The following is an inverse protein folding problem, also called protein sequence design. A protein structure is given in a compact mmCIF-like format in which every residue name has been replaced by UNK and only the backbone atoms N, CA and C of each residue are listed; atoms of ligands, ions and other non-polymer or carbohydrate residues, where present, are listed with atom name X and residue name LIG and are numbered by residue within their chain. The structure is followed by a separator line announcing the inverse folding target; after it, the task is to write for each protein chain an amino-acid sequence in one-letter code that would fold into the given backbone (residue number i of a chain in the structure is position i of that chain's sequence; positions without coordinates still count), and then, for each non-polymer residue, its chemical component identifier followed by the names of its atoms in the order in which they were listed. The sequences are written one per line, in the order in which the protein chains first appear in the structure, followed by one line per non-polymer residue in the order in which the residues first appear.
data_IF_298419733117
#
_entry.id   IF_298419733117
#
_cell.length_a   1.000
_cell.length_b   1.000
_cell.length_c   1.000
_cell.angle_alpha   90.00
_cell.angle_beta   90.00
_cell.angle_gamma   90.00
#
_symmetry.space_group_name_H-M   'P 1'
#
loop_
_entity.id
_entity.type
_entity.pdbx_description
1 polymer ?
#
# COMPACT_ATOMS: atom_id res chain seq x y z
N UNK A 1 -2.82 -31.48 -7.20
CA UNK A 1 -1.88 -30.25 -7.39
C UNK A 1 -2.47 -29.88 -6.08
N UNK A 2 -1.11 -29.79 -5.49
CA UNK A 2 -1.00 -29.04 -4.40
C UNK A 2 -1.67 -27.48 -4.26
N UNK A 3 -2.18 -26.71 -3.68
CA UNK A 3 -2.46 -25.76 -3.97
C UNK A 3 -1.53 -24.99 -3.02
N UNK A 4 -0.90 -23.90 -3.41
CA UNK A 4 -0.03 -22.90 -2.95
C UNK A 4 -0.53 -21.54 -2.75
N UNK A 5 -0.02 -20.64 -1.68
CA UNK A 5 -0.22 -19.09 -1.61
C UNK A 5 1.38 -18.62 -1.52
N UNK A 6 1.00 -17.97 -2.48
CA UNK A 6 2.21 -17.08 -3.46
C UNK A 6 2.32 -15.36 -2.81
N UNK A 7 2.94 -15.19 -1.98
CA UNK A 7 2.92 -13.28 -1.75
C UNK A 7 4.05 -12.98 -2.72
N UNK A 8 3.45 -11.59 -3.40
CA UNK A 8 4.21 -10.79 -4.31
C UNK A 8 4.10 -9.33 -3.78
N UNK A 9 5.15 -9.03 -3.76
CA UNK A 9 5.28 -7.30 -4.06
C UNK A 9 5.30 -6.02 -5.09
N UNK A 10 5.25 -5.14 -4.96
CA UNK A 10 5.11 -4.87 -6.12
C UNK A 10 6.39 -3.83 -6.40
N UNK A 11 6.82 -3.44 -6.16
CA UNK A 11 7.90 -2.31 -6.47
C UNK A 11 9.59 -3.40 -6.50
N UNK A 12 10.00 -3.12 -7.66
CA UNK A 12 11.18 -4.52 -7.79
C UNK A 12 10.92 -5.97 -8.30
N UNK A 13 10.20 -5.79 -7.95
CA UNK A 13 9.54 -7.30 -8.16
C UNK A 13 8.03 -7.70 -9.19
N UNK A 14 6.96 -7.12 -8.68
CA UNK A 14 5.96 -7.41 -10.26
C UNK A 14 5.65 -5.80 -11.25
N UNK A 15 6.65 -4.96 -10.51
CA UNK A 15 6.48 -3.48 -11.25
C UNK A 15 7.75 -4.16 -11.89
N UNK A 16 7.60 -3.27 -13.54
CA UNK A 16 8.68 -2.32 -14.16
C UNK A 16 9.64 -1.09 -13.75
N UNK A 17 10.54 -0.91 -14.66
CA UNK A 17 10.88 0.33 -14.13
C UNK A 17 9.83 1.71 -14.23
N UNK A 18 8.81 1.19 -15.00
CA UNK A 18 7.45 2.38 -15.58
C UNK A 18 6.64 2.14 -14.58
N UNK A 19 6.83 1.47 -13.36
CA UNK A 19 5.44 1.24 -12.08
C UNK A 19 4.48 0.94 -12.86
N UNK A 20 4.25 -0.04 -14.05
CA UNK A 20 3.91 -0.87 -14.52
C UNK A 20 3.78 -2.52 -14.38
N UNK A 21 2.49 -2.73 -14.26
CA UNK A 21 2.33 -4.44 -15.00
C UNK A 21 2.58 -4.76 -16.20
N UNK A 22 3.70 -6.01 -16.77
CA UNK A 22 3.65 -6.59 -18.18
C UNK A 22 2.39 -7.23 -18.39
N UNK A 23 2.35 -7.48 -19.37
CA UNK A 23 1.06 -7.97 -20.13
C UNK A 23 1.48 -9.59 -19.62
N UNK A 24 2.60 -10.09 -19.74
CA UNK A 24 3.39 -11.50 -19.53
C UNK A 24 2.80 -11.69 -18.25
N UNK A 25 3.40 -10.63 -16.95
CA UNK A 25 3.03 -10.63 -16.02
C UNK A 25 1.25 -10.77 -15.26
N UNK A 26 0.54 -10.36 -15.94
CA UNK A 26 -0.81 -10.55 -15.65
C UNK A 26 -1.55 -11.37 -15.71
N UNK A 27 -0.83 -11.72 -17.37
CA UNK A 27 -1.37 -13.13 -17.73
C UNK A 27 -0.81 -14.72 -17.06
N UNK A 28 0.27 -14.13 -16.39
CA UNK A 28 0.96 -15.67 -15.69
C UNK A 28 0.54 -15.71 -14.31
N UNK A 29 -0.18 -14.59 -13.96
CA UNK A 29 -0.77 -14.53 -12.42
C UNK A 29 -2.08 -15.19 -12.68
N UNK A 30 -3.09 -14.44 -13.77
CA UNK A 30 -4.20 -14.87 -13.60
C UNK A 30 -4.24 -16.32 -13.77
N UNK A 31 -3.20 -16.80 -15.27
CA UNK A 31 -3.45 -18.32 -15.17
C UNK A 31 -2.94 -19.45 -14.09
N UNK A 32 -2.26 -18.53 -12.99
CA UNK A 32 -1.66 -19.35 -11.45
C UNK A 32 -3.17 -19.38 -10.76
N UNK A 33 -4.01 -18.22 -10.32
CA UNK A 33 -5.37 -18.20 -10.19
C UNK A 33 -5.99 -19.47 -10.49
N UNK A 34 -5.99 -19.23 -11.85
CA UNK A 34 -7.19 -20.15 -12.69
C UNK A 34 -6.84 -21.73 -11.89
N UNK A 35 -5.87 -21.71 -11.58
CA UNK A 35 -5.07 -23.18 -11.56
C UNK A 35 -5.42 -23.33 -9.69
N UNK A 36 -6.09 -22.67 -9.15
CA UNK A 36 -7.14 -22.68 -7.55
C UNK A 36 -5.53 -22.36 -6.83
N UNK A 37 -4.42 -21.58 -7.14
CA UNK A 37 -3.36 -20.55 -6.29
C UNK A 37 -3.88 -19.54 -5.73
N UNK A 38 -3.09 -19.03 -4.62
CA UNK A 38 -3.77 -18.09 -4.05
C UNK A 38 -2.57 -16.75 -4.15
N UNK A 39 -2.94 -15.92 -5.14
CA UNK A 39 -1.92 -14.94 -5.36
C UNK A 39 -2.24 -13.55 -3.87
N UNK A 40 -1.32 -13.03 -3.24
CA UNK A 40 -1.70 -12.20 -2.46
C UNK A 40 -0.56 -11.36 -2.12
N UNK A 41 -1.24 -10.22 -2.90
CA UNK A 41 -0.03 -8.76 -2.86
C UNK A 41 0.52 -8.25 -1.39
N UNK A 42 1.81 -8.24 -0.89
CA UNK A 42 2.23 -7.97 -0.33
C UNK A 42 3.15 -6.87 -0.20
N UNK A 43 3.01 -5.23 -0.10
CA UNK A 43 3.67 -4.21 -0.22
C UNK A 43 3.37 -3.11 0.93
N UNK A 44 4.81 -2.08 0.56
CA UNK A 44 4.91 -1.01 1.78
C UNK A 44 3.70 0.21 1.06
N UNK A 45 3.11 -0.17 0.16
CA UNK A 45 2.31 1.17 0.01
C UNK A 45 0.84 0.67 -0.11
N UNK A 46 -0.07 2.05 0.62
CA UNK A 46 -1.52 1.99 0.96
C UNK A 46 -2.32 1.39 -0.19
N UNK A 47 -3.09 1.10 0.47
CA UNK A 47 -4.13 0.65 -0.71
C UNK A 47 -4.47 1.53 -1.96
N UNK A 48 -4.72 2.83 -1.61
CA UNK A 48 -4.33 3.78 -2.63
C UNK A 48 -3.97 3.47 -3.68
N UNK A 49 -2.44 3.42 -3.51
CA UNK A 49 -1.65 3.32 -4.53
C UNK A 49 -1.63 1.77 -5.04
N UNK A 50 -2.12 1.06 -4.89
CA UNK A 50 -1.99 -0.27 -4.88
C UNK A 50 -3.36 -0.82 -5.71
N UNK A 51 -4.09 -0.56 -5.38
CA UNK A 51 -6.15 -0.87 -6.00
C UNK A 51 -5.61 -1.39 -7.33
N UNK A 52 -5.26 -0.41 -8.33
CA UNK A 52 -5.06 -0.38 -9.48
C UNK A 52 -4.47 -1.78 -10.14
N UNK A 53 -3.33 -1.77 -9.83
CA UNK A 53 -2.46 -3.51 -9.54
C UNK A 53 -3.90 -4.78 -8.95
N UNK A 54 -4.02 -4.45 -8.29
CA UNK A 54 -5.42 -5.73 -7.79
C UNK A 54 -6.19 -6.20 -8.22
N UNK A 55 -6.84 -4.70 -8.93
CA UNK A 55 -7.66 -5.14 -10.56
C UNK A 55 -7.66 -5.45 -11.21
N UNK A 56 -6.11 -4.92 -11.80
CA UNK A 56 -5.82 -5.46 -13.19
C UNK A 56 -5.44 -7.28 -13.03
N UNK A 57 -4.68 -7.57 -11.70
CA UNK A 57 -4.56 -8.71 -11.97
C UNK A 57 -5.71 -9.58 -11.21
N UNK A 58 -6.97 -9.10 -11.21
CA UNK A 58 -8.09 -10.06 -10.96
C UNK A 58 -8.12 -10.33 -10.30
N UNK A 59 -7.57 -9.97 -8.79
CA UNK A 59 -7.36 -10.93 -7.46
C UNK A 59 -8.60 -10.47 -6.62
N UNK A 60 -9.18 -11.60 -5.43
CA UNK A 60 -9.96 -11.90 -4.79
C UNK A 60 -9.39 -12.42 -3.24
N UNK A 61 -8.26 -12.19 -3.38
CA UNK A 61 -7.73 -12.47 -1.72
C UNK A 61 -7.35 -11.55 -1.09
N UNK A 62 -7.18 -11.30 0.16
CA UNK A 62 -6.43 -10.42 1.24
C UNK A 62 -5.34 -9.77 0.97
N UNK A 63 -5.04 -8.26 0.92
CA UNK A 63 -3.90 -7.56 0.39
C UNK A 63 -3.03 -7.22 1.62
N UNK A 64 -2.32 -6.99 1.72
CA UNK A 64 -1.24 -6.47 3.00
C UNK A 64 -0.45 -5.42 2.26
N UNK A 65 -0.77 -4.17 3.05
CA UNK A 65 -0.40 -3.10 2.66
C UNK A 65 0.72 -2.82 4.01
N UNK A 66 1.18 -1.18 3.69
CA UNK A 66 2.16 -0.39 5.21
C UNK A 66 3.00 -1.71 5.55
N UNK A 67 3.61 -2.86 4.65
CA UNK A 67 4.66 -3.73 5.12
C UNK A 67 4.10 -4.44 6.53
N UNK A 68 2.76 -4.97 6.00
CA UNK A 68 1.93 -5.51 6.79
C UNK A 68 1.49 -5.40 8.08
N UNK A 69 1.18 -3.95 8.30
CA UNK A 69 0.44 -3.55 9.34
C UNK A 69 -1.20 -3.15 9.20
N UNK A 70 -1.10 -3.09 7.81
CA UNK A 70 -3.02 -3.58 7.47
C UNK A 70 -3.28 -4.74 6.60
N UNK A 71 -3.88 -5.61 6.65
CA UNK A 71 -4.20 -7.26 6.24
C UNK A 71 -5.61 -7.04 5.74
N UNK A 72 -6.25 -7.02 4.71
CA UNK A 72 -7.82 -6.61 4.50
C UNK A 72 -8.11 -7.65 3.21
N UNK A 73 -9.19 -7.45 3.48
CA UNK A 73 -10.00 -7.84 1.84
C UNK A 73 -10.65 -6.51 1.15
N UNK A 74 -9.60 -6.28 -0.25
CA UNK A 74 -10.27 -5.15 -0.63
C UNK A 74 -11.40 -4.86 -0.71
N UNK A 75 -12.37 -3.53 -0.72
CA UNK A 75 -13.57 -3.54 -0.86
C UNK A 75 -14.62 -4.16 -0.28
N UNK A 76 -14.62 -5.13 0.52
CA UNK A 76 -15.14 -6.30 1.16
C UNK A 76 -15.30 -5.72 2.59
N UNK A 77 -16.38 -6.14 3.43
CA UNK A 77 -16.09 -6.59 5.35
C UNK A 77 -15.40 -7.79 4.90
N UNK A 78 -14.31 -8.22 5.82
CA UNK A 78 -13.44 -9.29 6.16
C UNK A 78 -13.47 -9.43 7.63
N UNK A 79 -13.95 -10.71 8.58
CA UNK A 79 -13.80 -10.60 10.05
C UNK A 79 -12.23 -11.40 10.14
N UNK A 80 -11.49 -11.46 9.22
CA UNK A 80 -9.95 -11.63 9.79
C UNK A 80 -9.37 -9.98 9.48
N UNK A 81 -9.58 -8.87 8.99
CA UNK A 81 -9.11 -7.65 9.04
C UNK A 81 -8.17 -7.93 10.05
N UNK A 82 -6.63 -7.15 9.86
CA UNK A 82 -6.08 -6.79 11.03
C UNK A 82 -5.35 -5.53 10.45
N UNK A 83 -5.64 -4.55 11.43
CA UNK A 83 -5.33 -3.36 11.23
C UNK A 83 -3.98 -2.68 12.91
N UNK A 84 -2.97 -2.76 12.94
CA UNK A 84 -1.92 -2.65 13.41
C UNK A 84 -1.67 -0.91 13.32
N UNK A 85 -1.96 -0.20 14.52
CA UNK A 85 -1.71 1.35 14.32
C UNK A 85 -0.40 1.61 15.67
N UNK A 86 0.12 2.53 15.54
CA UNK A 86 0.74 3.17 16.47
C UNK A 86 0.27 3.91 17.26
N UNK A 87 0.40 4.00 18.54
CA UNK A 87 -0.36 5.05 19.27
C UNK A 87 -0.28 7.16 18.56
N UNK A 88 -1.29 6.89 18.50
CA UNK A 88 -1.10 8.89 18.13
C UNK A 88 0.20 9.50 18.83
N UNK A 89 0.00 9.26 19.84
CA UNK A 89 1.21 10.24 20.87
C UNK A 89 2.64 10.34 20.19
N UNK A 90 3.36 9.20 19.56
CA UNK A 90 4.22 9.17 18.72
C UNK A 90 4.27 9.98 17.94
N UNK A 91 3.23 10.30 17.11
CA UNK A 91 3.10 11.08 15.82
C UNK A 91 2.85 12.51 16.55
N UNK A 92 2.11 12.64 17.43
CA UNK A 92 1.89 14.04 18.38
C UNK A 92 3.28 14.87 19.20
N UNK A 93 3.76 13.99 19.35
CA UNK A 93 5.43 13.95 20.04
C UNK A 93 6.22 14.10 19.11
N UNK A 94 6.27 13.76 17.76
CA UNK A 94 7.19 14.32 16.63
C UNK A 94 7.12 15.50 16.18
N UNK A 95 5.60 15.85 16.06
CA UNK A 95 4.90 16.95 15.44
C UNK A 95 5.45 18.26 16.40
N UNK A 96 5.21 17.99 18.15
CA UNK A 96 5.65 19.12 18.64
C UNK A 96 7.06 19.11 18.67
N UNK A 97 7.84 18.22 18.07
CA UNK A 97 9.38 18.32 18.52
C UNK A 97 10.12 18.12 17.49
N UNK A 98 9.20 18.67 16.02
CA UNK A 98 9.49 18.69 14.95
C UNK A 98 11.12 19.33 14.68
N UNK A 99 11.37 20.75 15.41
CA UNK A 99 12.19 21.74 15.01
C UNK A 99 13.50 20.80 15.41
N UNK A 100 13.50 20.37 17.02
CA UNK A 100 14.30 19.97 17.23
C UNK A 100 15.12 18.09 16.08
N UNK A 101 13.89 18.15 15.79
CA UNK A 101 14.28 16.44 14.98
C UNK A 101 14.86 16.80 13.45
N UNK A 102 14.81 18.37 13.10
CA UNK A 102 14.87 18.99 11.57
C UNK A 102 14.51 18.25 10.53
N UNK A 103 12.87 18.07 11.17
CA UNK A 103 11.82 17.41 10.02
C UNK A 103 11.14 18.47 9.25
N UNK A 104 11.68 18.44 8.16
CA UNK A 104 10.88 19.46 6.67
C UNK A 104 9.14 19.35 6.88
N UNK A 105 8.73 18.31 7.15
CA UNK A 105 7.63 17.74 7.36
C UNK A 105 7.36 16.51 7.88
N UNK A 106 5.98 16.21 9.05
CA UNK A 106 5.37 14.94 9.47
C UNK A 106 4.64 14.33 8.12
N UNK A 107 4.93 12.94 8.11
CA UNK A 107 3.19 12.42 7.36
C UNK A 107 2.99 11.50 8.01
N UNK A 108 1.57 10.92 8.50
CA UNK A 108 0.90 9.81 9.12
C UNK A 108 0.11 9.69 8.23
N UNK A 109 0.18 8.14 7.97
CA UNK A 109 -1.29 7.40 7.01
C UNK A 109 -2.20 6.09 7.98
N UNK A 110 -3.67 6.40 8.13
CA UNK A 110 -4.18 5.31 8.25
C UNK A 110 -5.54 4.95 7.08
N UNK A 111 -5.38 4.10 7.09
CA UNK A 111 -5.92 3.27 6.03
C UNK A 111 -6.15 4.01 4.53
N UNK A 112 -6.97 4.83 4.07
CA UNK A 112 -6.64 5.68 2.74
C UNK A 112 -6.83 6.83 3.12
N UNK A 113 -6.23 7.59 4.71
CA UNK A 113 -6.48 8.58 5.12
C UNK A 113 -5.08 9.21 4.85
N UNK A 114 -4.58 10.58 4.61
CA UNK A 114 -3.38 10.85 4.88
C UNK A 114 -3.29 12.24 5.29
N UNK A 115 -2.31 12.39 6.20
CA UNK A 115 -2.02 13.78 7.20
C UNK A 115 -0.51 14.09 7.04
N UNK A 116 -0.40 15.19 6.88
CA UNK A 116 1.07 16.10 7.19
C UNK A 116 0.55 17.57 7.44
N UNK A 117 1.81 17.96 7.64
CA UNK A 117 1.92 18.85 9.07
C UNK A 117 2.30 20.18 8.42
N UNK A 118 2.69 20.08 7.38
CA UNK A 118 3.13 21.34 5.82
C UNK A 118 2.43 20.60 4.57
N UNK A 119 1.18 21.22 4.44
CA UNK A 119 0.81 20.77 2.55
C UNK A 119 1.61 21.77 1.77
N UNK A 120 3.06 22.31 1.47
CA UNK A 120 3.50 22.97 0.88
C UNK A 120 4.23 21.65 -0.30
N UNK A 121 4.01 21.97 -1.67
CA UNK A 121 4.41 21.11 -2.75
C UNK A 121 5.88 21.61 -2.96
N UNK A 122 6.27 22.81 -2.08
CA UNK A 122 7.60 23.01 -2.58
C UNK A 122 8.78 22.42 -1.46
N UNK A 123 7.85 21.65 -0.56
CA UNK A 123 8.75 20.40 0.76
C UNK A 123 8.62 18.98 0.00
N UNK A 124 7.05 18.92 -0.26
CA UNK A 124 6.47 17.26 -0.65
C UNK A 124 5.75 17.74 -1.76
N UNK A 125 6.58 16.52 -3.05
CA UNK A 125 4.85 16.01 -3.81
C UNK A 125 4.44 15.69 -2.94
N UNK A 126 3.02 15.61 -3.93
CA UNK A 126 1.74 14.87 -3.43
C UNK A 126 1.61 13.37 -4.11
N UNK A 127 2.05 13.83 -5.25
CA UNK A 127 2.16 11.82 -5.90
C UNK A 127 3.03 11.33 -5.18
N UNK A 128 4.40 11.55 -4.74
CA UNK A 128 4.71 10.60 -3.79
C UNK A 128 4.22 10.22 -2.76
N UNK A 129 2.72 10.17 -2.24
CA UNK A 129 2.32 10.25 -1.35
C UNK A 129 0.69 9.32 -1.98
N UNK A 130 0.47 9.39 -3.53
CA UNK A 130 -0.12 8.84 -4.32
C UNK A 130 -1.52 9.95 -4.13
N UNK A 131 -1.50 11.21 -3.96
CA UNK A 131 -2.71 12.18 -3.54
C UNK A 131 -2.24 12.91 -5.09
N UNK A 132 -3.57 13.89 -5.40
CA UNK A 132 -2.86 14.48 -6.26
C UNK A 132 -2.83 16.21 -5.92
N UNK A 133 -2.95 16.58 -4.71
CA UNK A 133 -2.55 17.51 -4.35
C UNK A 133 -3.01 17.87 -2.69
N UNK A 134 -2.55 18.64 -1.92
CA UNK A 134 -2.51 18.86 -0.36
C UNK A 134 -4.05 19.69 -0.29
N UNK A 135 -5.03 19.05 0.24
CA UNK A 135 -6.06 19.20 0.66
C UNK A 135 -6.00 20.11 2.61
#
# INVERSE_FOLDING_TARGET
MHKKMIALDLDGTLLNSESKLSDFTIETIKKISALGHKVIITTGRPYRMAHTYYKQLELDTPMINFNGSLTHLPEKKWVDEQCLTLDKKYLLDMVANRDTIQADFIAGEYRNKFFITDPNEHVADPKLFGIESFQ
#
